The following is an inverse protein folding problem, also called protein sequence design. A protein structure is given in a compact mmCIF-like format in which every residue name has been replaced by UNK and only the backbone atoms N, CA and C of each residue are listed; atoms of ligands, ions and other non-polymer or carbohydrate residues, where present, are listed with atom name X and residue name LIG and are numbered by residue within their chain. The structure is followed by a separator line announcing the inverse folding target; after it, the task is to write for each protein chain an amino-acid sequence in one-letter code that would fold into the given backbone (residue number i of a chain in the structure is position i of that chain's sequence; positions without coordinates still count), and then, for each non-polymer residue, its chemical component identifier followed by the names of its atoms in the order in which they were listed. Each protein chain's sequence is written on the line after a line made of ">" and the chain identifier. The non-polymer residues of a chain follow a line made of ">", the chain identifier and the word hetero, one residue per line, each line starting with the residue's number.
data_IF_815509054306
#
_entry.id   IF_815509054306
#
_cell.length_a   1.000
_cell.length_b   1.000
_cell.length_c   1.000
_cell.angle_alpha   90.00
_cell.angle_beta   90.00
_cell.angle_gamma   90.00
#
_symmetry.space_group_name_H-M   'P 1'
#
loop_
_entity.id
_entity.type
_entity.pdbx_description
1 polymer ?
#
# COMPACT_ATOMS: atom_id res chain seq x y z
N UNK A 1 -20.60 -11.94 81.48
CA UNK A 1 -20.72 -12.37 79.75
C UNK A 1 -21.06 -11.02 78.84
N UNK A 2 -20.83 -9.57 79.45
CA UNK A 2 -20.17 -8.13 78.82
C UNK A 2 -18.90 -8.40 77.98
N UNK A 3 -18.09 -9.03 79.16
CA UNK A 3 -16.75 -8.69 78.22
C UNK A 3 -16.32 -9.92 77.19
N UNK A 4 -17.23 -10.70 76.97
CA UNK A 4 -16.88 -11.29 76.23
C UNK A 4 -17.53 -11.24 75.09
N UNK A 5 -19.17 -10.83 75.03
CA UNK A 5 -19.84 -9.99 73.54
C UNK A 5 -18.88 -8.78 73.09
N UNK A 6 -18.18 -8.30 74.15
CA UNK A 6 -17.55 -6.90 72.91
C UNK A 6 -16.36 -7.46 72.62
N UNK A 7 -15.74 -8.69 73.30
CA UNK A 7 -14.37 -8.83 72.21
C UNK A 7 -14.93 -9.49 71.00
N UNK A 8 -16.18 -10.43 70.89
CA UNK A 8 -16.68 -11.06 69.86
C UNK A 8 -17.18 -9.83 68.96
N UNK A 9 -17.43 -9.11 69.01
CA UNK A 9 -17.94 -7.90 68.02
C UNK A 9 -16.62 -7.22 67.59
N UNK A 10 -15.60 -6.85 68.42
CA UNK A 10 -14.34 -6.00 68.18
C UNK A 10 -13.92 -6.79 67.11
N UNK A 11 -13.57 -8.19 67.05
CA UNK A 11 -13.04 -8.85 66.48
C UNK A 11 -14.37 -8.62 64.91
N UNK A 12 -15.36 -9.15 64.80
CA UNK A 12 -15.85 -9.15 63.92
C UNK A 12 -16.08 -8.13 63.17
N UNK A 13 -15.73 -6.39 63.67
CA UNK A 13 -15.54 -5.67 63.21
C UNK A 13 -13.98 -5.59 62.50
N UNK A 14 -13.11 -5.75 63.14
CA UNK A 14 -11.81 -6.15 62.17
C UNK A 14 -12.31 -6.97 61.21
N UNK A 15 -12.54 -7.83 61.16
CA UNK A 15 -13.02 -8.99 59.82
C UNK A 15 -13.93 -8.10 58.64
N UNK A 16 -14.69 -7.31 59.28
CA UNK A 16 -16.02 -6.72 58.04
C UNK A 16 -14.74 -5.40 57.18
N UNK A 17 -14.03 -5.08 58.36
CA UNK A 17 -12.97 -4.01 57.63
C UNK A 17 -12.24 -4.52 56.81
N UNK A 18 -11.20 -5.90 57.10
CA UNK A 18 -10.25 -6.58 56.39
C UNK A 18 -11.62 -6.98 55.09
N UNK A 19 -12.42 -7.92 54.75
CA UNK A 19 -13.28 -7.78 53.47
C UNK A 19 -13.40 -6.61 52.85
N UNK A 20 -13.90 -5.92 53.28
CA UNK A 20 -14.12 -4.47 52.92
C UNK A 20 -12.89 -4.40 51.89
N UNK A 21 -11.91 -4.02 52.26
CA UNK A 21 -10.77 -3.30 51.98
C UNK A 21 -10.30 -4.69 51.10
N UNK A 22 -10.48 -5.71 50.77
CA UNK A 22 -10.15 -6.61 50.17
C UNK A 22 -11.06 -6.99 48.77
N UNK A 23 -12.19 -6.19 48.92
CA UNK A 23 -13.53 -6.06 47.63
C UNK A 23 -13.26 -5.09 47.26
N UNK A 24 -12.95 -3.70 47.64
CA UNK A 24 -12.14 -2.67 47.22
C UNK A 24 -11.13 -2.48 46.37
N UNK A 25 -10.10 -3.54 46.84
CA UNK A 25 -9.00 -3.95 46.06
C UNK A 25 -9.17 -4.63 44.44
N UNK A 26 -9.59 -5.78 45.30
CA UNK A 26 -10.42 -6.52 43.88
C UNK A 26 -11.30 -6.12 42.67
N UNK A 27 -12.30 -5.31 43.43
CA UNK A 27 -13.41 -4.01 42.62
C UNK A 27 -12.14 -3.56 41.12
N UNK A 28 -11.53 -2.79 42.07
CA UNK A 28 -10.21 -2.00 41.54
C UNK A 28 -9.72 -2.61 40.49
N UNK A 29 -8.90 -3.30 40.45
CA UNK A 29 -7.98 -4.28 39.89
C UNK A 29 -9.02 -4.92 38.73
N UNK A 30 -10.18 -5.69 39.11
CA UNK A 30 -11.13 -5.80 37.53
C UNK A 30 -11.45 -5.03 36.85
N UNK A 31 -12.00 -3.54 37.26
CA UNK A 31 -11.78 -2.51 36.42
C UNK A 31 -11.67 -2.34 35.56
N UNK A 32 -9.84 -1.84 35.86
CA UNK A 32 -8.63 -1.82 35.32
C UNK A 32 -8.37 -2.78 34.58
N UNK A 33 -8.41 -3.99 34.57
CA UNK A 33 -8.21 -4.79 33.36
C UNK A 33 -9.46 -5.00 32.72
N UNK A 34 -10.16 -4.87 33.30
CA UNK A 34 -11.99 -4.73 32.03
C UNK A 34 -11.23 -3.36 31.40
N UNK A 35 -10.69 -2.53 31.72
CA UNK A 35 -10.88 -1.49 31.17
C UNK A 35 -9.25 -1.30 30.14
N UNK A 36 -8.10 -2.11 30.40
CA UNK A 36 -7.79 -2.37 29.40
C UNK A 36 -8.24 -3.82 28.51
N UNK A 37 -8.68 -4.47 28.33
CA UNK A 37 -9.22 -5.31 27.57
C UNK A 37 -10.11 -4.76 26.16
N UNK A 38 -10.87 -3.82 26.94
CA UNK A 38 -11.46 -3.10 25.99
C UNK A 38 -10.72 -2.28 25.11
N UNK A 39 -9.59 -1.46 25.62
CA UNK A 39 -8.64 -0.55 24.93
C UNK A 39 -7.67 -1.71 24.05
N UNK A 40 -7.56 -2.98 24.33
CA UNK A 40 -7.10 -3.55 23.87
C UNK A 40 -7.83 -4.47 22.67
N UNK A 41 -9.24 -4.64 22.77
CA UNK A 41 -10.10 -4.99 21.85
C UNK A 41 -9.83 -3.81 20.71
N UNK A 42 -10.83 -2.87 20.99
CA UNK A 42 -10.49 -1.66 20.24
C UNK A 42 -9.13 -1.40 19.03
N UNK A 43 -7.88 -1.57 19.58
CA UNK A 43 -6.41 -1.96 18.73
C UNK A 43 -6.53 -2.76 18.01
N UNK A 44 -6.97 -3.71 18.21
CA UNK A 44 -6.86 -5.06 17.36
C UNK A 44 -7.92 -4.74 16.25
N UNK A 45 -9.27 -4.69 16.92
CA UNK A 45 -9.94 -4.16 15.62
C UNK A 45 -9.74 -3.25 14.79
N UNK A 46 -8.89 -2.11 15.31
CA UNK A 46 -8.28 -0.98 14.34
C UNK A 46 -7.31 -1.77 13.25
N UNK A 47 -6.52 -2.76 14.40
CA UNK A 47 -5.42 -3.31 13.18
C UNK A 47 -5.48 -4.55 12.60
N UNK A 48 -6.66 -4.95 12.91
CA UNK A 48 -7.58 -6.07 11.89
C UNK A 48 -7.93 -5.09 10.54
N UNK A 49 -8.86 -4.05 10.72
CA UNK A 49 -9.44 -3.37 9.61
C UNK A 49 -8.40 -2.23 9.07
N UNK A 50 -6.83 -2.30 9.04
CA UNK A 50 -5.94 -1.81 8.60
C UNK A 50 -5.29 -3.10 7.62
N UNK A 51 -5.27 -4.32 7.79
CA UNK A 51 -4.80 -5.48 7.32
C UNK A 51 -5.43 -6.18 6.43
N UNK A 52 -7.10 -5.90 6.61
CA UNK A 52 -8.18 -6.27 5.51
C UNK A 52 -7.37 -5.10 4.88
N UNK A 53 -7.67 -3.88 4.72
CA UNK A 53 -7.37 -3.19 3.69
C UNK A 53 -6.76 -2.64 2.93
N UNK A 54 -5.19 -3.11 4.06
CA UNK A 54 -3.75 -3.55 3.13
C UNK A 54 -3.61 -4.92 2.28
N UNK A 55 -4.34 -6.02 2.26
CA UNK A 55 -4.63 -6.88 1.92
C UNK A 55 -5.37 -6.56 0.49
N UNK A 56 -6.70 -6.03 0.70
CA UNK A 56 -7.07 -5.92 -0.54
C UNK A 56 -6.47 -4.69 -1.52
N UNK A 57 -6.00 -3.83 -0.84
CA UNK A 57 -4.82 -3.00 -2.00
C UNK A 57 -3.67 -3.70 -2.73
N UNK A 58 -3.16 -4.36 -2.15
CA UNK A 58 -2.26 -5.67 -2.40
C UNK A 58 -2.46 -6.52 -3.17
N UNK A 59 -3.74 -7.40 -3.35
CA UNK A 59 -4.35 -7.81 -4.34
C UNK A 59 -5.25 -7.30 -5.60
N UNK A 60 -4.95 -5.63 -5.21
CA UNK A 60 -5.83 -4.91 -6.32
C UNK A 60 -3.91 -4.53 -7.22
N UNK A 61 -3.66 -4.52 -6.51
CA UNK A 61 -1.67 -3.69 -7.19
C UNK A 61 -1.55 -5.13 -7.87
N UNK A 62 -1.37 -6.29 -7.62
CA UNK A 62 -0.69 -7.18 -7.87
C UNK A 62 -1.42 -8.05 -9.60
N UNK A 63 -2.75 -7.77 -9.39
CA UNK A 63 -3.67 -7.70 -10.53
C UNK A 63 -3.77 -6.63 -11.75
N UNK A 64 -3.36 -5.43 -11.50
CA UNK A 64 -2.89 -4.15 -11.87
C UNK A 64 -1.42 -4.52 -12.70
N UNK A 65 -0.94 -5.15 -11.79
CA UNK A 65 0.80 -5.28 -12.13
C UNK A 65 0.81 -6.88 -13.46
N UNK A 66 0.18 -7.71 -12.87
CA UNK A 66 -0.07 -8.94 -13.89
C UNK A 66 -0.73 -8.68 -15.31
N UNK A 67 -1.72 -7.14 -15.13
CA UNK A 67 -2.41 -6.74 -16.63
C UNK A 67 -1.09 -5.94 -17.57
N UNK A 68 -0.73 -5.05 -16.49
CA UNK A 68 0.59 -3.80 -17.26
C UNK A 68 1.64 -5.33 -17.93
N UNK A 69 2.17 -6.08 -17.15
CA UNK A 69 3.12 -7.24 -17.40
C UNK A 69 2.41 -7.66 -19.07
N UNK A 70 1.00 -9.02 -18.94
CA UNK A 70 0.72 -9.34 -20.29
C UNK A 70 0.76 -8.04 -21.34
N UNK A 71 0.12 -7.02 -21.42
CA UNK A 71 -0.04 -5.77 -22.15
C UNK A 71 1.51 -5.38 -22.62
N UNK A 72 2.21 -5.53 -21.96
CA UNK A 72 3.39 -5.11 -22.45
C UNK A 72 4.01 -6.33 -23.09
N UNK A 73 3.86 -7.41 -22.67
CA UNK A 73 4.72 -8.93 -23.54
C UNK A 73 3.51 -8.69 -25.12
N UNK A 74 2.53 -8.42 -25.01
CA UNK A 74 1.51 -8.39 -26.04
C UNK A 74 2.30 -6.85 -27.02
N UNK A 75 2.52 -6.22 -26.69
CA UNK A 75 3.25 -4.99 -27.81
C UNK A 75 4.65 -5.52 -28.08
N UNK A 76 5.24 -6.23 -27.00
CA UNK A 76 6.50 -6.61 -27.13
C UNK A 76 6.60 -7.97 -29.14
N UNK A 77 5.21 -8.45 -28.86
CA UNK A 77 5.34 -9.87 -29.87
C UNK A 77 4.78 -8.73 -30.93
N UNK A 78 3.72 -7.66 -30.75
CA UNK A 78 3.51 -6.93 -32.10
C UNK A 78 4.70 -5.79 -32.76
N UNK A 79 4.73 -5.79 -31.91
CA UNK A 79 6.35 -4.68 -32.06
C UNK A 79 7.13 -6.18 -33.14
N UNK A 80 7.76 -7.17 -32.30
CA UNK A 80 8.55 -7.78 -33.52
C UNK A 80 8.11 -8.26 -34.54
N UNK A 81 6.52 -8.33 -34.52
CA UNK A 81 5.43 -9.31 -35.57
C UNK A 81 6.14 -7.72 -36.80
N UNK A 82 5.75 -6.51 -36.30
CA UNK A 82 5.31 -5.41 -37.23
C UNK A 82 7.06 -5.48 -38.19
N UNK A 83 8.19 -5.06 -36.75
CA UNK A 83 9.23 -4.96 -37.54
C UNK A 83 9.58 -5.91 -38.40
N UNK A 84 9.36 -7.69 -38.10
CA UNK A 84 10.06 -8.28 -39.28
C UNK A 84 9.01 -8.35 -39.99
N UNK A 85 7.70 -8.03 -40.18
CA UNK A 85 7.05 -8.17 -41.45
C UNK A 85 7.58 -6.80 -42.68
N UNK A 86 8.32 -5.83 -41.69
CA UNK A 86 8.39 -4.54 -42.07
C UNK A 86 9.58 -4.83 -42.66
N UNK A 87 10.80 -5.67 -42.57
CA UNK A 87 12.03 -6.02 -42.90
C UNK A 87 11.75 -6.64 -44.24
N UNK A 88 10.69 -7.58 -44.09
CA UNK A 88 10.26 -8.36 -45.13
C UNK A 88 9.86 -8.00 -46.19
N UNK A 89 8.74 -6.19 -45.98
CA UNK A 89 8.78 -6.17 -47.30
C UNK A 89 9.48 -5.29 -47.97
N UNK A 90 10.97 -4.42 -47.36
CA UNK A 90 11.63 -3.81 -47.59
C UNK A 90 13.11 -4.44 -48.54
N UNK A 91 12.70 -6.29 -47.98
CA UNK A 91 14.28 -6.79 -48.50
C UNK A 91 14.54 -6.65 -49.94
N UNK A 92 13.77 -6.70 -51.59
CA UNK A 92 13.75 -6.63 -52.21
C UNK A 92 14.22 -5.00 -52.75
N UNK A 93 13.25 -4.02 -52.00
CA UNK A 93 13.60 -2.81 -51.93
C UNK A 93 15.19 -2.25 -52.28
N UNK A 94 15.81 -2.01 -53.44
CA UNK A 94 16.76 -0.81 -53.50
C UNK A 94 17.44 0.30 -52.81
N UNK A 95 16.04 1.23 -53.16
CA UNK A 95 15.63 2.15 -52.16
C UNK A 95 15.59 2.68 -50.68
N UNK A 96 15.01 1.10 -50.70
CA UNK A 96 14.56 1.00 -49.19
C UNK A 96 15.98 0.48 -48.43
N UNK A 97 17.05 -0.37 -49.15
CA UNK A 97 18.31 -0.30 -48.35
C UNK A 97 19.37 0.45 -48.64
N UNK A 98 19.15 1.37 -49.03
CA UNK A 98 20.26 2.76 -48.93
C UNK A 98 19.79 3.23 -47.73
N UNK A 99 20.84 3.48 -47.22
CA UNK A 99 20.55 4.32 -45.62
C UNK A 99 20.07 5.36 -45.55
N UNK A 100 19.18 6.35 -45.42
CA UNK A 100 18.80 7.68 -45.47
C UNK A 100 19.84 8.65 -45.17
N UNK A 101 19.86 9.44 -45.90
CA UNK A 101 20.98 10.51 -45.73
C UNK A 101 20.57 11.21 -44.68
N UNK A 102 21.90 11.21 -43.51
CA UNK A 102 21.78 11.79 -42.31
C UNK A 102 21.37 13.11 -41.95
N UNK A 103 21.21 13.72 -43.26
CA UNK A 103 20.43 15.03 -42.91
C UNK A 103 19.21 14.82 -42.92
N UNK A 104 18.99 14.02 -43.59
CA UNK A 104 17.03 14.00 -43.75
C UNK A 104 16.61 13.25 -42.47
N UNK A 105 17.30 12.34 -41.76
CA UNK A 105 16.81 11.88 -40.55
C UNK A 105 16.75 12.84 -39.44
N UNK A 106 17.81 14.15 -39.64
CA UNK A 106 18.18 14.73 -38.62
C UNK A 106 16.80 15.92 -38.55
N UNK A 107 16.18 15.90 -39.66
CA UNK A 107 14.83 17.28 -40.41
C UNK A 107 13.53 16.14 -39.29
N UNK A 108 13.71 14.45 -39.70
CA UNK A 108 12.45 13.62 -39.12
C UNK A 108 12.77 13.17 -37.76
N UNK A 109 13.75 13.88 -37.35
CA UNK A 109 13.93 13.66 -35.60
C UNK A 109 13.90 14.63 -34.54
N UNK A 110 13.91 15.71 -35.17
CA UNK A 110 13.66 17.18 -35.53
C UNK A 110 14.96 17.67 -34.71
N UNK A 111 16.38 17.23 -34.87
CA UNK A 111 17.31 17.01 -34.10
C UNK A 111 18.28 18.05 -34.89
N UNK A 112 17.66 18.03 -36.40
CA UNK A 112 18.15 19.65 -36.99
C UNK A 112 18.17 20.87 -36.42
N UNK A 113 19.05 21.24 -35.20
CA UNK A 113 18.36 22.65 -34.59
C UNK A 113 18.72 23.93 -35.80
N UNK A 114 19.37 24.00 -36.56
CA UNK A 114 19.14 24.82 -37.78
C UNK A 114 17.85 25.07 -38.60
N UNK A 115 16.98 23.98 -38.89
CA UNK A 115 15.81 23.96 -38.87
C UNK A 115 15.05 24.47 -37.87
N UNK A 116 15.02 23.82 -36.55
CA UNK A 116 14.59 24.23 -35.56
C UNK A 116 14.51 25.66 -35.28
N UNK A 117 15.83 26.82 -35.49
CA UNK A 117 15.78 27.81 -35.06
C UNK A 117 14.47 28.81 -35.79
N UNK A 118 15.14 28.30 -37.15
CA UNK A 118 14.63 29.65 -38.54
C UNK A 118 12.87 29.28 -38.05
N UNK A 119 12.54 27.88 -37.58
CA UNK A 119 10.66 28.09 -37.51
C UNK A 119 10.08 28.65 -36.36
N UNK A 120 11.06 28.87 -35.16
CA UNK A 120 10.57 29.54 -34.26
C UNK A 120 10.55 31.21 -34.79
N UNK A 121 11.60 31.65 -35.46
CA UNK A 121 12.08 33.28 -35.36
C UNK A 121 10.89 33.58 -36.45
N UNK A 122 10.18 32.69 -37.06
CA UNK A 122 9.03 33.01 -38.55
C UNK A 122 7.98 32.77 -37.90
N UNK A 123 7.10 32.71 -36.20
CA UNK A 123 6.05 32.66 -36.03
C UNK A 123 5.80 34.41 -35.65
N UNK A 124 4.82 34.73 -36.04
CA UNK A 124 4.29 36.40 -35.59
C UNK A 124 3.61 35.94 -34.41
#
# INVERSE_FOLDING_TARGET
>A
MSKVMGTVLLVLLLISIGLAQLAFYFHGNAVKAGEQVKQQEKTLAQQAGLITTLRADDARNRAMMAEQQRREQQLRQQGENYQRKYQDAIKNDECARRTAPGAVLGLLRGTDTAAAGAARAASP
#
